data_IF_915535366431
#
_entry.id   IF_915535366431
#
_cell.length_a   1.000
_cell.length_b   1.000
_cell.length_c   1.000
_cell.angle_alpha   90.00
_cell.angle_beta   90.00
_cell.angle_gamma   90.00
#
_symmetry.space_group_name_H-M   'P 1'
#
loop_
_entity.id
_entity.type
_entity.pdbx_description
1 polymer ?
#
# COMPACT_ATOMS: atom_id res chain seq x y z
N UNK A 1 20.03 -38.19 -20.62
CA UNK A 1 18.76 -37.24 -20.87
C UNK A 1 18.55 -37.44 -19.59
N UNK A 2 19.12 -36.40 -18.61
CA UNK A 2 18.84 -35.64 -17.63
C UNK A 2 17.06 -35.20 -17.30
N UNK A 3 16.34 -36.18 -16.95
CA UNK A 3 14.72 -35.37 -16.44
C UNK A 3 14.81 -34.52 -15.58
N UNK A 4 14.40 -33.17 -16.35
CA UNK A 4 13.90 -32.12 -15.70
C UNK A 4 12.68 -32.44 -14.70
N UNK A 5 12.85 -33.05 -13.31
CA UNK A 5 12.22 -32.97 -11.98
C UNK A 5 11.10 -31.91 -12.12
N UNK A 6 10.03 -31.97 -12.04
CA UNK A 6 8.57 -31.00 -11.84
C UNK A 6 8.83 -29.73 -10.34
N UNK A 7 9.30 -29.10 -10.88
CA UNK A 7 9.28 -28.09 -9.39
C UNK A 7 8.15 -27.84 -8.20
N UNK A 8 8.21 -28.37 -7.59
CA UNK A 8 7.11 -28.47 -6.36
C UNK A 8 6.04 -27.43 -6.26
N UNK A 9 5.08 -27.61 -6.89
CA UNK A 9 3.77 -26.27 -7.22
C UNK A 9 3.23 -26.23 -5.62
N UNK A 10 4.20 -25.24 -4.63
CA UNK A 10 4.08 -24.35 -3.71
C UNK A 10 3.33 -22.48 -3.97
N UNK A 11 1.50 -22.96 -4.93
CA UNK A 11 1.33 -21.78 -5.45
C UNK A 11 -0.04 -21.34 -4.24
N UNK A 12 -0.25 -22.58 -2.94
CA UNK A 12 -1.00 -21.93 -2.15
C UNK A 12 -0.56 -20.93 -1.05
N UNK A 13 0.59 -20.67 -1.00
CA UNK A 13 1.57 -19.95 0.25
C UNK A 13 1.89 -18.66 -0.59
N UNK A 14 2.14 -18.42 -1.49
CA UNK A 14 2.44 -17.52 -2.48
C UNK A 14 1.37 -16.38 -2.18
N UNK A 15 -0.07 -16.21 -2.97
CA UNK A 15 -0.93 -15.73 -2.88
C UNK A 15 -0.98 -15.03 -1.21
N UNK A 16 -0.57 -15.67 -0.46
CA UNK A 16 -0.55 -15.18 1.03
C UNK A 16 0.42 -14.09 1.61
N UNK A 17 1.64 -14.91 0.97
CA UNK A 17 2.89 -13.60 0.89
C UNK A 17 2.90 -12.19 0.05
N UNK A 18 2.13 -12.34 -1.16
CA UNK A 18 2.04 -11.53 -1.59
C UNK A 18 0.63 -10.64 -1.35
N UNK A 19 -0.09 -10.71 -0.62
CA UNK A 19 -0.95 -10.12 0.15
C UNK A 19 -0.78 -9.83 1.08
N UNK A 20 -0.07 -9.96 2.28
CA UNK A 20 1.50 -9.67 3.15
C UNK A 20 1.94 -8.68 2.84
N UNK A 21 2.73 -9.05 1.41
CA UNK A 21 3.76 -7.70 1.26
C UNK A 21 2.68 -6.50 0.62
N UNK A 22 1.67 -6.51 0.43
CA UNK A 22 0.64 -5.48 -0.61
C UNK A 22 0.33 -4.62 1.38
N UNK A 23 -0.12 -5.75 1.96
CA UNK A 23 -1.01 -4.83 3.58
C UNK A 23 0.49 -4.27 4.22
N UNK A 24 1.34 -4.73 4.48
CA UNK A 24 2.88 -3.97 4.85
C UNK A 24 3.24 -2.89 3.98
N UNK A 25 3.33 -2.82 2.93
CA UNK A 25 3.32 -1.48 1.78
C UNK A 25 2.01 -0.58 2.20
N UNK A 26 0.84 -0.74 2.59
CA UNK A 26 -0.08 -0.13 2.79
C UNK A 26 0.35 0.33 4.52
N UNK A 27 0.89 -0.32 5.44
CA UNK A 27 1.06 -0.24 6.55
C UNK A 27 2.65 0.78 6.84
N UNK A 28 3.17 0.68 5.88
CA UNK A 28 4.76 1.54 6.04
C UNK A 28 4.11 2.93 5.04
N UNK A 29 3.35 3.15 4.30
CA UNK A 29 2.99 4.25 3.60
C UNK A 29 1.96 4.99 4.95
N UNK A 30 1.21 4.32 5.43
CA UNK A 30 -0.23 4.94 6.33
C UNK A 30 1.11 5.63 7.81
N UNK A 31 2.61 4.46 8.00
CA UNK A 31 3.21 5.20 9.10
C UNK A 31 3.96 6.31 8.83
N UNK A 32 4.84 6.28 7.65
CA UNK A 32 5.12 7.36 7.28
C UNK A 32 4.32 8.60 6.62
N UNK A 33 2.86 8.62 6.35
CA UNK A 33 2.11 9.75 6.39
C UNK A 33 2.23 10.72 7.40
N UNK A 34 1.75 9.54 9.00
CA UNK A 34 1.84 9.90 9.97
C UNK A 34 2.79 10.95 10.76
N UNK A 35 3.68 9.80 10.31
CA UNK A 35 5.50 10.59 10.81
C UNK A 35 5.42 11.92 10.49
N UNK A 36 5.59 12.07 8.94
CA UNK A 36 5.53 13.24 8.01
C UNK A 36 4.16 13.97 8.21
N UNK A 37 3.15 13.98 8.80
CA UNK A 37 2.25 14.70 9.34
C UNK A 37 2.54 15.50 10.95
N UNK A 38 3.22 14.62 11.66
CA UNK A 38 3.75 14.99 13.13
C UNK A 38 5.09 16.28 12.58
N UNK A 39 5.33 15.81 11.57
CA UNK A 39 6.70 16.50 11.48
C UNK A 39 6.77 17.93 10.68
N UNK A 40 5.76 18.18 9.62
CA UNK A 40 5.10 19.35 9.15
C UNK A 40 4.29 19.89 10.52
N UNK A 41 3.47 19.34 11.05
CA UNK A 41 2.55 20.09 12.21
C UNK A 41 3.52 20.85 13.36
N UNK A 42 4.30 20.08 13.31
CA UNK A 42 5.28 20.50 14.54
C UNK A 42 5.72 21.73 13.32
N UNK A 43 6.09 21.97 12.53
CA UNK A 43 7.38 22.60 11.51
C UNK A 43 6.47 23.79 11.47
N UNK A 44 4.93 23.60 10.91
CA UNK A 44 4.20 25.15 10.81
C UNK A 44 3.67 25.70 11.73
N UNK A 45 3.36 24.91 13.00
CA UNK A 45 2.77 25.25 13.76
C UNK A 45 0.86 26.22 13.46
N UNK A 46 0.92 25.10 13.02
CA UNK A 46 -0.62 25.62 12.01
C UNK A 46 -1.87 25.60 13.90
N UNK A 47 -1.72 25.62 14.76
CA UNK A 47 -2.04 25.84 15.83
C UNK A 47 -3.35 24.68 16.26
N UNK A 48 -3.67 23.41 15.10
CA UNK A 48 -4.28 22.43 15.32
C UNK A 48 -3.61 21.33 14.65
N UNK A 49 -3.41 20.04 15.05
CA UNK A 49 -2.60 18.97 14.13
C UNK A 49 -3.81 18.14 12.80
N UNK A 50 -3.33 19.39 12.12
CA UNK A 50 -4.18 18.94 10.89
C UNK A 50 -3.55 18.07 9.61
N UNK A 51 -2.44 18.35 9.60
CA UNK A 51 -2.09 17.57 8.83
C UNK A 51 -1.13 16.03 9.23
N UNK A 52 -1.38 15.39 10.48
CA UNK A 52 -1.38 14.47 11.26
C UNK A 52 -2.75 13.55 10.76
N UNK A 53 -3.77 14.29 10.46
CA UNK A 53 -5.26 13.60 9.83
C UNK A 53 -5.13 13.54 8.26
N UNK A 54 -4.93 14.55 7.80
CA UNK A 54 -5.29 15.01 6.36
C UNK A 54 -4.14 13.97 5.19
N UNK A 55 -3.00 13.86 6.03
CA UNK A 55 -1.84 13.26 5.46
C UNK A 55 -2.51 11.39 5.41
N UNK A 56 -3.07 10.61 6.10
CA UNK A 56 -3.47 9.50 6.05
C UNK A 56 -4.69 9.82 5.81
N UNK A 57 -5.35 10.24 5.34
CA UNK A 57 -6.68 10.33 4.92
C UNK A 57 -6.55 10.63 3.48
N UNK A 58 -5.31 11.28 2.86
CA UNK A 58 -5.00 11.52 1.26
C UNK A 58 -4.13 9.89 0.79
N UNK A 59 -3.42 8.98 1.77
CA UNK A 59 -2.85 8.37 1.40
C UNK A 59 -4.56 6.95 1.33
N UNK A 60 -5.36 6.91 1.85
CA UNK A 60 -6.64 6.32 1.67
C UNK A 60 -7.46 6.15 0.64
N UNK A 61 -7.70 7.84 0.35
CA UNK A 61 -8.28 7.67 -0.75
C UNK A 61 -6.96 7.68 -2.04
N UNK A 62 -6.06 7.91 -2.03
CA UNK A 62 -5.25 7.42 -3.26
C UNK A 62 -5.30 6.14 -3.43
N UNK A 63 -5.42 5.17 -2.44
CA UNK A 63 -5.76 3.61 -2.74
C UNK A 63 -6.58 3.30 -3.38
N UNK A 64 -7.55 4.27 -2.70
CA UNK A 64 -9.32 4.00 -3.43
C UNK A 64 -9.48 4.34 -4.97
N UNK A 65 -8.46 5.37 -5.24
CA UNK A 65 -8.79 6.00 -6.84
C UNK A 65 -8.10 4.97 -7.08
N UNK A 66 -6.89 4.56 -7.12
CA UNK A 66 -5.64 3.76 -7.64
C UNK A 66 -6.50 2.56 -7.68
N UNK A 67 -7.38 1.46 -6.85
CA UNK A 67 -8.17 0.29 -7.04
C UNK A 67 -9.18 0.60 -8.01
N UNK A 68 -10.11 1.76 -8.21
CA UNK A 68 -11.01 1.92 -8.70
C UNK A 68 -10.14 1.94 -10.33
N UNK A 69 -9.18 2.48 -10.56
CA UNK A 69 -8.14 2.85 -12.01
C UNK A 69 -7.74 1.70 -12.92
N UNK A 70 -6.71 0.90 -11.73
CA UNK A 70 -6.50 -0.48 -11.69
C UNK A 70 -7.79 -1.84 -12.25
N UNK A 71 -8.62 -1.58 -11.74
CA UNK A 71 -9.93 -2.31 -12.22
C UNK A 71 -10.44 -1.71 -13.41
N UNK A 72 -11.00 -0.37 -13.78
CA UNK A 72 -11.68 -0.04 -14.82
C UNK A 72 -10.16 -0.47 -16.30
N UNK A 73 -8.90 -0.54 -16.12
CA UNK A 73 -8.35 -1.17 -16.82
C UNK A 73 -8.28 -1.96 -17.80
N UNK A 74 -8.21 -2.84 -16.48
CA UNK A 74 -8.73 -4.45 -16.68
C UNK A 74 -10.01 -5.36 -17.75
N UNK A 75 -10.85 -3.76 -17.93
CA UNK A 75 -12.16 -4.61 -18.90
C UNK A 75 -12.04 -4.06 -20.39
N UNK A 76 -10.80 -3.25 -20.37
CA UNK A 76 -10.45 -2.91 -21.83
C UNK A 76 -9.43 -4.10 -22.07
N UNK A 77 -9.58 -5.02 -22.39
CA UNK A 77 -8.81 -6.21 -23.27
C UNK A 77 -9.84 -7.04 -23.48
#
# INVERSE_FOLDING_TARGET
>A
MKEKSPLPNNSGNRLLWLYLGFAFQALISLGLAVYAGIWLDKHIKPGFPLLVWVLPLAIIISLIVKAIKDTNRRGKN
#
